data_IF_857215959609
#
_entry.id   IF_857215959609
#
_cell.length_a   1.000
_cell.length_b   1.000
_cell.length_c   1.000
_cell.angle_alpha   90.00
_cell.angle_beta   90.00
_cell.angle_gamma   90.00
#
_symmetry.space_group_name_H-M   'P 1'
#
loop_
_entity.id
_entity.type
_entity.pdbx_description
1 polymer ?
#
# COMPACT_ATOMS: atom_id res chain seq x y z
N UNK A 1 1.96 16.71 21.50
CA UNK A 1 1.28 16.18 20.92
C UNK A 1 1.36 14.72 20.22
N UNK A 2 0.53 13.98 20.01
CA UNK A 2 0.06 12.64 19.96
C UNK A 2 0.84 12.51 18.44
N UNK A 3 1.35 11.04 18.05
CA UNK A 3 1.82 10.95 16.85
C UNK A 3 0.43 10.52 16.13
N UNK A 4 0.87 10.70 14.95
CA UNK A 4 -0.34 10.55 14.08
C UNK A 4 -0.09 8.77 13.39
N UNK A 5 -1.17 8.15 13.68
CA UNK A 5 -0.64 6.72 13.62
C UNK A 5 -1.23 6.07 12.69
N UNK A 6 -2.75 6.94 11.80
CA UNK A 6 -3.32 6.86 10.26
C UNK A 6 -3.08 7.72 9.39
N UNK A 7 -3.26 7.19 8.21
CA UNK A 7 -3.32 8.67 6.81
C UNK A 7 -4.60 7.97 6.33
N UNK A 8 -5.31 8.55 5.59
CA UNK A 8 -6.56 8.06 4.43
C UNK A 8 -5.75 9.30 2.61
N UNK A 9 -6.10 8.96 2.09
CA UNK A 9 -6.55 9.74 1.25
C UNK A 9 -6.95 9.15 0.01
N UNK A 10 -8.06 9.87 -1.24
CA UNK A 10 -9.26 9.16 -1.92
C UNK A 10 -9.00 10.06 -3.01
N UNK A 11 -9.25 9.33 -4.18
CA UNK A 11 -9.86 9.77 -5.61
C UNK A 11 -10.79 9.16 -6.33
N UNK A 12 -11.76 9.95 -7.01
CA UNK A 12 -13.19 9.26 -7.78
C UNK A 12 -12.01 8.71 -8.97
N UNK A 13 -12.20 7.74 -9.36
CA UNK A 13 -12.15 6.98 -10.87
C UNK A 13 -13.03 6.61 -11.88
N UNK A 14 -12.94 7.00 -12.92
CA UNK A 14 -13.51 6.84 -13.84
C UNK A 14 -14.02 5.46 -14.34
N UNK A 15 -14.34 4.28 -13.82
CA UNK A 15 -14.18 2.94 -13.81
C UNK A 15 -14.93 2.07 -13.01
N UNK A 16 -15.93 0.90 -12.67
CA UNK A 16 -16.43 0.34 -11.66
C UNK A 16 -15.68 -0.28 -10.68
N UNK A 17 -16.13 -0.69 -9.71
CA UNK A 17 -14.99 -1.14 -8.31
C UNK A 17 -14.32 -2.32 -8.63
N UNK A 18 -14.86 -3.08 -9.32
CA UNK A 18 -14.16 -4.75 -9.86
C UNK A 18 -13.25 -4.11 -10.53
N UNK A 19 -13.25 -3.66 -11.21
CA UNK A 19 -12.09 -2.89 -12.73
C UNK A 19 -10.62 -2.02 -11.56
N UNK A 20 -10.74 -1.55 -10.91
CA UNK A 20 -10.27 -0.81 -9.98
C UNK A 20 -9.59 -1.79 -8.75
N UNK A 21 -10.38 -2.35 -8.60
CA UNK A 21 -9.84 -3.57 -7.49
C UNK A 21 -8.91 -4.29 -8.34
N UNK A 22 -9.43 -4.80 -8.86
CA UNK A 22 -8.41 -5.94 -10.17
C UNK A 22 -6.97 -5.06 -10.19
N UNK A 23 -7.17 -3.82 -11.14
CA UNK A 23 -5.28 -3.37 -10.80
C UNK A 23 -5.06 -3.41 -9.47
N UNK A 24 -5.65 -2.93 -8.25
CA UNK A 24 -5.04 -2.66 -7.05
C UNK A 24 -4.54 -4.20 -6.58
N UNK A 25 -5.46 -5.38 -6.28
CA UNK A 25 -5.55 -6.46 -5.67
C UNK A 25 -4.17 -7.54 -6.96
N UNK A 26 -3.62 -7.40 -8.18
CA UNK A 26 -2.69 -7.73 -8.72
C UNK A 26 -1.26 -6.93 -7.78
N UNK A 27 -1.22 -7.73 -7.43
CA UNK A 27 0.48 -7.42 -6.22
C UNK A 27 1.75 -7.25 -6.94
N UNK A 28 1.52 -7.72 -8.02
CA UNK A 28 2.74 -7.95 -8.95
C UNK A 28 3.22 -6.65 -9.63
N UNK A 29 1.84 -5.83 -10.11
CA UNK A 29 1.82 -4.77 -10.38
C UNK A 29 2.31 -3.52 -9.79
N UNK A 30 2.38 -3.75 -8.68
CA UNK A 30 2.42 -2.70 -7.18
C UNK A 30 3.56 -1.73 -7.54
N UNK A 31 4.64 -1.79 -8.42
CA UNK A 31 5.62 -1.11 -8.46
C UNK A 31 5.34 -0.26 -9.76
N UNK A 32 3.87 -0.41 -10.43
CA UNK A 32 3.38 0.43 -11.26
C UNK A 32 2.45 1.83 -11.08
N UNK A 33 2.21 1.50 -9.35
CA UNK A 33 0.94 2.32 -9.03
C UNK A 33 1.84 3.13 -7.79
N UNK A 34 2.84 2.38 -7.43
CA UNK A 34 3.37 2.95 -5.71
C UNK A 34 5.00 3.74 -6.19
N UNK A 35 5.23 4.92 -5.56
CA UNK A 35 6.53 5.55 -6.31
C UNK A 35 8.15 4.87 -5.48
N UNK A 36 7.34 3.88 -4.74
CA UNK A 36 8.98 3.32 -3.96
C UNK A 36 9.15 1.87 -4.18
N UNK A 37 7.69 1.39 -4.55
CA UNK A 37 7.72 -0.27 -4.58
C UNK A 37 8.65 -0.39 -5.94
N UNK A 38 9.28 -1.34 -5.88
CA UNK A 38 10.12 -2.08 -7.65
C UNK A 38 10.03 -2.90 -7.70
N UNK A 39 9.42 -3.77 -7.50
CA UNK A 39 8.34 -5.05 -7.43
C UNK A 39 8.12 -5.64 -6.58
N UNK A 40 7.04 -6.94 -6.36
CA UNK A 40 6.68 -7.80 -5.66
C UNK A 40 6.58 -9.36 -5.85
N UNK A 41 7.04 -10.05 -5.63
CA UNK A 41 7.48 -11.69 -5.45
C UNK A 41 6.11 -12.12 -4.62
N UNK A 42 5.39 -12.67 -5.45
CA UNK A 42 3.97 -13.89 -4.80
C UNK A 42 4.15 -15.26 -5.13
N UNK A 43 4.56 -15.72 -3.74
CA UNK A 43 4.95 -17.46 -4.38
C UNK A 43 3.77 -18.05 -4.55
N UNK A 44 2.43 -17.65 -4.20
CA UNK A 44 1.31 -18.54 -4.58
C UNK A 44 0.33 -17.53 -5.14
N UNK A 45 0.15 -17.99 -6.37
CA UNK A 45 -0.79 -16.96 -7.13
C UNK A 45 -1.88 -17.61 -6.92
N UNK A 46 -3.18 -17.66 -7.50
CA UNK A 46 -3.99 -16.13 -7.60
C UNK A 46 -3.73 -15.73 -5.75
N UNK A 47 -4.10 -13.86 -5.64
CA UNK A 47 -3.72 -13.20 -4.52
C UNK A 47 -5.26 -13.80 -4.15
N UNK A 48 -5.19 -13.71 -2.93
CA UNK A 48 -6.28 -13.67 -2.12
C UNK A 48 -6.34 -13.70 -0.46
N UNK A 49 -6.81 -13.64 0.62
CA UNK A 49 -7.13 -13.05 1.90
C UNK A 49 -5.98 -14.29 2.37
N UNK A 50 -4.91 -14.03 3.49
CA UNK A 50 -4.24 -14.62 3.48
C UNK A 50 -2.75 -15.07 2.63
N UNK A 51 -2.84 -14.27 1.18
CA UNK A 51 -1.56 -14.67 0.72
C UNK A 51 -0.04 -13.87 0.97
N UNK A 52 0.73 -14.52 1.16
CA UNK A 52 1.82 -14.01 1.32
C UNK A 52 2.90 -13.32 0.52
N UNK A 53 3.49 -12.35 0.49
CA UNK A 53 4.27 -11.92 -0.53
C UNK A 53 5.39 -11.20 -0.03
N UNK A 54 6.55 -10.42 -0.59
CA UNK A 54 7.31 -9.80 -0.21
C UNK A 54 7.60 -8.69 -1.27
N UNK A 55 7.91 -7.74 -0.91
CA UNK A 55 7.88 -6.43 -1.23
C UNK A 55 9.30 -5.90 -1.47
N UNK A 56 9.83 -5.15 -2.71
CA UNK A 56 11.03 -4.82 -2.75
C UNK A 56 11.30 -3.20 -3.24
N UNK A 57 11.38 -2.37 -2.42
CA UNK A 57 11.01 -0.97 -1.77
C UNK A 57 12.55 -0.03 -2.20
N UNK A 58 12.62 1.01 -2.57
CA UNK A 58 13.52 1.71 -3.26
C UNK A 58 12.93 3.42 -2.83
N UNK A 59 13.67 4.08 -2.30
CA UNK A 59 14.15 5.82 -2.19
C UNK A 59 15.01 6.09 -2.19
N UNK A 60 15.69 6.97 -3.26
CA UNK A 60 16.71 7.37 -3.62
C UNK A 60 18.13 6.50 -3.68
N UNK A 61 18.97 6.24 -2.74
CA UNK A 61 20.15 5.57 -2.29
C UNK A 61 19.39 4.46 -0.98
N UNK A 62 18.22 4.50 -0.70
CA UNK A 62 18.01 3.55 0.31
C UNK A 62 17.46 2.48 -0.39
N UNK A 63 17.83 1.27 -0.49
CA UNK A 63 16.80 -0.04 -1.17
C UNK A 63 16.30 -1.15 0.15
N UNK A 64 15.20 -1.27 0.33
CA UNK A 64 14.69 -2.63 1.78
C UNK A 64 13.86 -3.14 1.14
N UNK A 65 13.45 -4.31 1.83
CA UNK A 65 12.31 -5.43 1.35
C UNK A 65 11.27 -5.50 2.72
N UNK A 66 10.22 -5.82 2.76
CA UNK A 66 8.96 -5.50 3.51
C UNK A 66 8.69 -7.39 2.96
N UNK A 67 8.32 -8.33 4.23
CA UNK A 67 7.35 -9.13 3.81
C UNK A 67 5.47 -8.92 4.13
N UNK A 68 5.12 -9.09 3.91
CA UNK A 68 3.56 -8.81 3.65
C UNK A 68 2.69 -9.79 3.64
N UNK A 69 1.14 -9.79 4.24
CA UNK A 69 0.09 -11.03 4.13
C UNK A 69 -0.85 -9.89 3.85
N UNK A 70 -2.18 -10.55 2.97
CA UNK A 70 -2.94 -10.05 2.64
C UNK A 70 -4.14 -10.29 3.37
N UNK A 71 -4.89 -9.41 4.73
CA UNK A 71 -5.19 -9.72 5.50
C UNK A 71 -7.06 -9.62 5.20
N UNK A 72 -7.33 -8.54 4.18
CA UNK A 72 -8.35 -9.02 3.22
C UNK A 72 -8.43 -8.69 1.94
N UNK A 73 -9.39 -9.67 0.95
CA UNK A 73 -9.63 -9.28 -0.21
C UNK A 73 -11.17 -10.07 -1.23
N UNK A 74 -11.86 -9.00 -1.19
CA UNK A 74 -13.35 -8.55 -1.32
C UNK A 74 -13.37 -7.51 -2.54
N UNK A 75 -13.44 -8.37 -3.49
CA UNK A 75 -13.59 -7.40 -4.86
C UNK A 75 -14.26 -6.62 -5.05
N UNK A 76 -13.58 -5.59 -5.29
CA UNK A 76 -15.25 -4.78 -5.53
C UNK A 76 -15.36 -3.95 -4.44
N UNK A 77 -14.34 -4.30 -3.38
CA UNK A 77 -14.79 -3.68 -1.97
C UNK A 77 -13.82 -3.27 -1.39
N UNK A 78 -12.72 -4.34 -1.12
CA UNK A 78 -11.48 -3.92 -0.11
C UNK A 78 -10.42 -4.64 -0.31
N UNK A 79 -9.41 -4.14 -0.67
CA UNK A 79 -8.30 -5.00 -0.29
C UNK A 79 -6.61 -4.30 0.54
N UNK A 80 -6.83 -5.04 1.70
CA UNK A 80 -5.43 -4.36 2.45
C UNK A 80 -4.71 -5.77 3.17
N UNK A 81 -3.60 -5.14 3.29
CA UNK A 81 -2.37 -6.01 3.80
C UNK A 81 -1.59 -5.45 4.95
N UNK A 82 -0.57 -6.13 5.27
CA UNK A 82 -0.05 -5.74 6.79
C UNK A 82 1.43 -6.04 5.94
N UNK A 83 1.91 -5.35 6.17
CA UNK A 83 4.06 -5.35 5.98
C UNK A 83 4.09 -5.08 7.08
N UNK A 84 5.98 -5.88 7.35
CA UNK A 84 6.65 -5.97 8.43
C UNK A 84 8.02 -6.25 8.03
N UNK A 85 9.16 -6.17 8.58
CA UNK A 85 10.42 -6.54 8.08
C UNK A 85 10.88 -7.69 9.70
N UNK A 86 11.24 -8.38 9.09
CA UNK A 86 11.62 -9.53 10.10
C UNK A 86 10.98 -10.11 11.02
N UNK A 87 9.69 -10.20 10.69
CA UNK A 87 8.30 -10.63 11.78
C UNK A 87 8.01 -9.58 12.55
N UNK A 88 8.24 -8.63 12.76
CA UNK A 88 8.15 -7.20 13.30
C UNK A 88 7.13 -6.22 12.37
N UNK A 89 5.82 -6.10 13.01
CA UNK A 89 4.78 -5.41 11.97
C UNK A 89 5.25 -4.10 11.96
N UNK A 90 4.82 -3.55 10.79
CA UNK A 90 5.25 -1.55 10.47
C UNK A 90 3.97 -1.64 10.39
N UNK A 91 3.47 -1.56 8.89
CA UNK A 91 2.37 -1.07 8.80
C UNK A 91 0.64 -1.64 8.15
N UNK A 92 -0.66 -1.11 8.17
CA UNK A 92 -1.16 -2.08 7.39
C UNK A 92 -1.54 -0.73 6.42
N UNK A 93 -1.73 -1.42 5.20
CA UNK A 93 -1.89 -0.83 4.09
C UNK A 93 -3.64 -1.52 3.52
N UNK A 94 -4.46 -0.28 2.82
CA UNK A 94 -5.73 -0.80 2.60
C UNK A 94 -6.42 0.29 1.26
N UNK A 95 -7.34 -0.50 0.24
CA UNK A 95 -7.83 0.40 -0.57
C UNK A 95 -9.20 -0.35 -0.18
N UNK A 96 -10.14 1.28 -0.41
CA UNK A 96 -11.31 0.54 -0.47
C UNK A 96 -12.51 1.13 -1.73
N UNK A 97 -13.25 0.44 -2.23
CA UNK A 97 -13.77 0.55 -3.10
C UNK A 97 -15.54 0.79 -2.88
N UNK A 98 -15.75 2.00 -3.50
CA UNK A 98 -17.17 2.30 -3.38
C UNK A 98 -17.59 3.43 -4.54
N UNK A 99 -18.83 2.54 -5.07
CA UNK A 99 -19.57 3.30 -6.11
C UNK A 99 -19.94 4.48 -5.62
N UNK A 100 -19.01 5.65 -6.82
CA UNK A 100 -19.98 7.44 -6.61
C UNK A 100 -20.09 7.29 -7.86
N UNK A 101 -21.37 8.10 -8.34
CA UNK A 101 -21.98 8.51 -9.85
C UNK A 101 -22.08 7.16 -10.80
N UNK A 102 -21.14 7.32 -11.95
CA UNK A 102 -20.59 6.47 -12.90
C UNK A 102 -19.07 5.68 -12.73
N UNK A 103 -18.51 6.24 -11.47
CA UNK A 103 -17.65 5.49 -11.37
C UNK A 103 -17.14 4.86 -9.66
N UNK A 104 -15.60 5.11 -9.34
CA UNK A 104 -15.82 4.78 -7.84
C UNK A 104 -14.68 5.54 -7.27
N UNK A 105 -15.21 5.94 -5.88
CA UNK A 105 -14.15 6.61 -4.80
C UNK A 105 -12.90 5.09 -4.15
N UNK A 106 -11.84 5.75 -4.73
CA UNK A 106 -10.96 4.59 -3.94
C UNK A 106 -10.16 5.37 -2.86
N UNK A 107 -10.36 4.87 -1.80
CA UNK A 107 -9.93 5.32 -0.56
C UNK A 107 -8.73 4.29 -0.26
N UNK A 108 -6.64 5.20 -0.13
CA UNK A 108 -6.35 4.51 0.26
C UNK A 108 -5.88 4.65 1.97
N UNK A 109 -5.68 3.43 2.85
CA UNK A 109 -5.24 3.56 3.95
C UNK A 109 -4.06 3.89 4.48
N UNK A 110 -3.54 4.12 5.18
CA UNK A 110 -2.40 3.63 5.69
C UNK A 110 -1.97 3.56 7.41
N UNK A 111 -1.93 2.54 8.15
CA UNK A 111 -2.12 2.76 9.70
C UNK A 111 -0.56 2.25 9.99
N UNK A 112 -0.05 2.81 11.13
CA UNK A 112 1.26 2.53 11.99
C UNK A 112 1.02 1.23 12.49
N UNK A 113 1.54 0.15 12.50
CA UNK A 113 1.55 -0.85 13.54
C UNK A 113 2.50 -1.11 14.76
N UNK A 114 3.60 -0.10 14.78
CA UNK A 114 4.60 -0.29 15.58
C UNK A 114 4.38 -0.15 16.85
N UNK A 115 3.64 -0.65 17.20
CA UNK A 115 3.49 -0.88 18.76
C UNK A 115 3.91 -1.59 19.79
N UNK A 116 4.12 -1.33 21.34
CA UNK A 116 4.95 -2.25 22.13
C UNK A 116 6.16 -2.13 22.41
N UNK A 117 6.97 -3.21 22.73
CA UNK A 117 8.12 -3.58 23.13
C UNK A 117 9.21 -3.73 21.72
N UNK A 118 8.73 -4.35 20.79
CA UNK A 118 8.98 -4.35 19.38
C UNK A 118 9.06 -3.23 18.38
N UNK A 119 8.30 -2.23 18.79
CA UNK A 119 8.44 -0.82 18.29
C UNK A 119 9.57 -0.07 18.18
N UNK A 120 10.72 -0.23 19.11
CA UNK A 120 11.90 0.72 18.88
C UNK A 120 12.63 0.17 17.78
N UNK A 121 12.78 -1.60 18.21
CA UNK A 121 13.63 -2.17 16.67
C UNK A 121 13.05 -1.57 15.41
N UNK A 122 11.37 -1.87 15.33
CA UNK A 122 11.37 -1.42 14.11
C UNK A 122 11.46 -0.33 13.71
N UNK A 123 11.50 0.50 14.52
CA UNK A 123 11.43 1.98 14.02
C UNK A 123 12.92 2.64 13.82
N UNK A 124 13.96 1.68 14.53
CA UNK A 124 15.48 1.95 13.98
C UNK A 124 15.81 1.16 12.91
N UNK A 125 15.08 0.02 12.49
CA UNK A 125 15.31 -1.31 11.23
C UNK A 125 14.51 0.21 10.03
N UNK A 126 13.63 0.39 10.33
CA UNK A 126 12.72 1.57 9.70
C UNK A 126 13.46 2.83 8.97
N UNK A 127 14.37 3.67 9.94
CA UNK A 127 15.15 4.71 9.96
C UNK A 127 16.27 4.34 8.97
N UNK A 128 16.44 2.63 9.65
CA UNK A 128 18.12 2.63 9.10
C UNK A 128 17.74 2.31 7.27
N UNK A 129 17.01 1.71 7.42
CA UNK A 129 16.73 0.93 5.58
C UNK A 129 15.93 1.43 4.71
N UNK A 130 14.50 2.28 5.39
CA UNK A 130 14.05 3.62 4.38
C UNK A 130 14.42 5.20 4.22
N UNK A 131 15.47 5.08 5.42
CA UNK A 131 16.02 6.57 5.35
C UNK A 131 15.75 7.60 6.11
N UNK A 132 14.25 7.04 6.69
CA UNK A 132 13.54 8.50 7.26
C UNK A 132 13.07 8.11 8.76
N UNK A 133 12.90 9.20 9.23
CA UNK A 133 12.56 9.19 10.64
C UNK A 133 10.84 9.14 10.56
N UNK A 134 10.04 8.91 11.99
CA UNK A 134 8.91 8.48 11.86
C UNK A 134 7.91 9.79 11.34
N UNK A 135 8.23 11.19 11.30
CA UNK A 135 7.31 12.24 11.23
C UNK A 135 7.77 12.63 9.66
N UNK A 136 9.19 12.09 9.18
CA UNK A 136 9.11 12.81 7.39
C UNK A 136 8.45 11.39 6.60
N UNK A 137 8.42 10.42 7.41
CA UNK A 137 7.87 9.36 7.06
C UNK A 137 6.34 9.31 6.98
N UNK A 138 5.30 9.90 7.53
CA UNK A 138 4.00 10.51 7.02
C UNK A 138 4.24 11.33 6.32
N UNK A 139 4.71 12.63 6.24
CA UNK A 139 4.99 13.32 4.69
C UNK A 139 5.27 12.40 3.19
N UNK A 140 6.43 11.75 3.32
CA UNK A 140 6.28 10.62 2.16
C UNK A 140 5.62 9.56 2.23
N UNK A 141 4.64 8.95 2.97
CA UNK A 141 3.10 8.31 2.92
C UNK A 141 2.81 8.78 1.74
N UNK A 142 2.07 10.28 2.67
CA UNK A 142 0.61 10.91 2.00
C UNK A 142 1.29 11.26 0.64
N UNK A 143 2.52 11.68 0.52
CA UNK A 143 2.52 12.51 -1.25
C UNK A 143 2.53 10.56 -1.95
N UNK A 144 3.27 9.72 -1.29
CA UNK A 144 3.52 8.35 -2.00
C UNK A 144 2.06 7.80 -2.37
N UNK A 145 0.78 7.83 -1.81
CA UNK A 145 -0.58 7.52 -1.21
C UNK A 145 -0.85 8.34 -2.61
N UNK A 146 -1.20 9.77 -2.75
CA UNK A 146 -1.50 10.63 -4.11
C UNK A 146 -0.91 10.13 -5.06
N UNK A 147 0.25 10.80 -5.34
CA UNK A 147 0.79 9.70 -6.57
C UNK A 147 0.77 8.46 -6.68
N UNK A 148 0.12 7.33 -6.05
CA UNK A 148 0.15 6.37 -6.15
C UNK A 148 -1.97 6.05 -6.71
N UNK A 149 -2.51 6.73 -6.23
CA UNK A 149 -3.97 6.91 -6.40
C UNK A 149 -3.91 7.52 -7.66
N UNK A 150 -3.57 8.92 -8.39
CA UNK A 150 -3.11 9.16 -9.79
C UNK A 150 -2.89 8.30 -10.61
N UNK A 151 -1.92 7.38 -10.25
CA UNK A 151 -1.45 6.60 -11.56
C UNK A 151 -2.49 5.57 -11.54
N UNK A 152 -3.66 5.13 -10.85
CA UNK A 152 -4.86 3.92 -10.62
C UNK A 152 -5.96 4.68 -11.61
N UNK A 153 -5.88 5.85 -10.93
CA UNK A 153 -7.14 6.42 -11.57
C UNK A 153 -6.77 6.67 -13.39
N UNK A 154 -5.42 7.20 -13.77
CA UNK A 154 -5.35 7.05 -14.97
C UNK A 154 -5.19 5.69 -16.16
N UNK A 155 -4.84 4.67 -15.28
CA UNK A 155 -4.63 3.42 -15.53
C UNK A 155 -6.18 2.66 -15.81
N UNK A 156 -6.78 3.01 -14.78
CA UNK A 156 -8.09 2.49 -14.71
C UNK A 156 -9.15 3.59 -16.62
N UNK A 157 -9.25 4.54 -16.07
CA UNK A 157 -9.21 5.42 -17.19
C UNK A 157 -9.14 5.34 -18.66
N UNK A 158 -7.61 4.57 -18.60
CA UNK A 158 -7.61 4.20 -20.05
C UNK A 158 -7.90 3.49 -21.17
N UNK A 159 -8.38 3.26 -22.16
CA UNK A 159 -9.22 2.44 -23.30
C UNK A 159 -8.49 0.89 -23.59
N UNK A 160 -9.44 -0.13 -22.56
CA UNK A 160 -9.15 -1.41 -23.03
C UNK A 160 -8.01 -1.30 -24.38
N UNK A 161 -6.89 -1.68 -24.43
CA UNK A 161 -6.20 -2.11 -25.79
C UNK A 161 -5.98 -3.50 -26.34
#
# INVERSE_FOLDING_TARGET
MGRQWSLEESVVVDAAPEVVYRLVANLRDMGRWSPECRGVWVPRPPVGTGSRFVGFNRRGLFVWFTTGRVSAAREGEEFTFDVGVFGLPIARWGYHFAAEGAGTRVTETWQDLRTGRGSRIAEILGTVFAGTNPERRIAVNRHGMRTTLDRIARAAAAPAS
#
